data_IF_058965019755
#
_entry.id   IF_058965019755
#
_cell.length_a   1.000
_cell.length_b   1.000
_cell.length_c   1.000
_cell.angle_alpha   90.00
_cell.angle_beta   90.00
_cell.angle_gamma   90.00
#
_symmetry.space_group_name_H-M   'P 1'
#
loop_
_entity.id
_entity.type
_entity.pdbx_description
1 polymer ?
#
# COMPACT_ATOMS: atom_id res chain seq x y z
N UNK A 1 28.48 -0.94 -7.52
CA UNK A 1 27.25 -1.11 -7.04
C UNK A 1 26.65 -2.32 -6.88
N UNK A 2 26.25 -3.28 -5.95
CA UNK A 2 26.32 -4.48 -5.36
C UNK A 2 24.78 -5.37 -6.54
N UNK A 3 25.22 -6.24 -6.94
CA UNK A 3 24.43 -6.82 -8.00
C UNK A 3 23.67 -7.30 -6.69
N UNK A 4 21.95 -7.34 -6.79
CA UNK A 4 20.96 -7.63 -6.23
C UNK A 4 20.22 -8.88 -7.01
N UNK A 5 19.82 -9.92 -5.87
CA UNK A 5 18.94 -11.03 -5.95
C UNK A 5 17.70 -10.62 -5.49
N UNK A 6 16.81 -10.37 -6.21
CA UNK A 6 15.59 -10.50 -5.32
C UNK A 6 14.44 -11.80 -5.25
N UNK A 7 14.05 -12.54 -4.64
CA UNK A 7 13.88 -13.63 -3.81
C UNK A 7 12.12 -13.39 -3.12
N UNK A 8 10.89 -13.14 -4.38
CA UNK A 8 9.85 -13.30 -3.98
C UNK A 8 9.10 -14.16 -4.33
N UNK A 9 7.32 -14.65 -4.03
CA UNK A 9 6.77 -14.81 -4.62
C UNK A 9 5.20 -13.78 -5.15
N UNK A 10 5.62 -12.40 -4.27
CA UNK A 10 4.89 -11.25 -4.59
C UNK A 10 5.74 -10.66 -5.86
N UNK A 11 5.25 -11.04 -7.32
CA UNK A 11 5.68 -10.12 -8.39
C UNK A 11 4.68 -10.37 -9.73
N UNK A 12 4.67 -9.54 -10.16
CA UNK A 12 3.76 -9.08 -11.47
C UNK A 12 3.82 -10.46 -12.54
N UNK A 13 2.94 -11.28 -13.29
CA UNK A 13 1.56 -10.24 -13.76
C UNK A 13 0.67 -10.48 -12.50
N UNK A 14 0.53 -11.39 -11.39
CA UNK A 14 -0.14 -11.16 -9.99
C UNK A 14 -0.04 -9.46 -9.70
N UNK A 15 -1.63 -9.66 -9.81
CA UNK A 15 -2.06 -7.96 -9.27
C UNK A 15 -2.09 -8.20 -7.26
N UNK A 16 -1.71 -6.76 -7.48
CA UNK A 16 -1.74 -6.82 -5.59
C UNK A 16 -0.68 -5.77 -5.41
N UNK A 17 -1.15 -5.01 -3.68
CA UNK A 17 -0.30 -3.87 -3.49
C UNK A 17 1.55 -4.27 -3.30
N UNK A 18 1.69 -5.78 -2.72
CA UNK A 18 2.95 -6.27 -2.40
C UNK A 18 3.66 -6.12 -3.63
N UNK A 19 3.19 -6.99 -4.80
CA UNK A 19 3.32 -7.36 -6.31
C UNK A 19 3.64 -6.09 -6.43
N UNK A 20 3.10 -5.08 -7.09
CA UNK A 20 3.36 -3.43 -7.19
C UNK A 20 4.74 -2.70 -6.60
N UNK A 21 4.86 -3.23 -5.14
CA UNK A 21 5.61 -2.61 -4.71
C UNK A 21 7.36 -2.89 -4.66
N UNK A 22 6.88 -4.52 -5.00
CA UNK A 22 8.42 -5.08 -5.13
C UNK A 22 8.66 -5.44 -6.20
N UNK A 23 7.52 -4.93 -7.49
CA UNK A 23 8.29 -4.46 -8.62
C UNK A 23 8.70 -2.98 -8.88
N UNK A 24 8.16 -2.15 -7.89
CA UNK A 24 8.42 -0.77 -8.31
C UNK A 24 9.76 -0.32 -7.26
N UNK A 25 10.59 -1.39 -6.57
CA UNK A 25 11.94 -1.29 -5.68
C UNK A 25 12.85 -1.95 -6.88
N UNK A 26 12.04 -3.20 -7.80
CA UNK A 26 13.19 -3.55 -8.76
C UNK A 26 13.61 -2.53 -9.59
N UNK A 27 12.33 -2.16 -10.64
CA UNK A 27 12.35 -1.25 -11.53
C UNK A 27 13.22 0.01 -11.54
N UNK A 28 13.38 0.29 -10.46
CA UNK A 28 14.67 1.25 -9.54
C UNK A 28 15.78 1.22 -9.35
N UNK A 29 16.16 0.30 -9.69
CA UNK A 29 17.13 -0.47 -9.47
C UNK A 29 18.17 -0.58 -10.48
N UNK A 30 19.58 0.13 -11.31
CA UNK A 30 20.28 -0.04 -12.29
C UNK A 30 19.73 -1.60 -12.91
N UNK A 31 19.26 -1.93 -14.39
CA UNK A 31 18.94 -2.84 -14.76
C UNK A 31 19.99 -4.21 -14.79
N UNK A 32 21.09 -3.86 -14.95
CA UNK A 32 22.56 -4.49 -15.14
C UNK A 32 22.66 -4.95 -13.34
N UNK A 33 21.93 -4.59 -12.74
CA UNK A 33 22.50 -4.77 -11.25
C UNK A 33 21.29 -5.51 -10.36
N UNK A 34 19.85 -5.99 -10.94
CA UNK A 34 19.00 -6.45 -10.39
C UNK A 34 18.59 -7.72 -11.32
N UNK A 35 18.67 -8.85 -10.60
CA UNK A 35 17.78 -9.77 -11.38
C UNK A 35 16.32 -10.58 -10.26
N UNK A 36 15.59 -11.05 -10.61
CA UNK A 36 14.18 -11.63 -10.09
C UNK A 36 14.15 -13.09 -9.92
N UNK A 37 14.18 -13.58 -9.03
CA UNK A 37 13.80 -14.90 -8.42
C UNK A 37 12.26 -15.18 -8.32
N UNK A 38 11.23 -15.51 -9.41
CA UNK A 38 9.63 -15.33 -8.75
C UNK A 38 8.95 -17.11 -9.15
N UNK A 39 7.87 -17.07 -8.47
CA UNK A 39 6.79 -18.04 -9.04
C UNK A 39 6.45 -17.87 -10.76
N UNK A 40 5.70 -18.83 -11.14
CA UNK A 40 5.28 -18.63 -12.73
C UNK A 40 4.07 -18.60 -12.71
N UNK A 41 3.26 -17.50 -12.82
CA UNK A 41 1.91 -17.09 -13.51
C UNK A 41 1.32 -17.19 -14.85
N UNK A 42 0.39 -17.18 -14.89
CA UNK A 42 -0.44 -16.94 -16.34
C UNK A 42 0.33 -15.65 -16.58
N UNK A 43 0.39 -15.15 -17.87
CA UNK A 43 0.78 -14.68 -18.62
C UNK A 43 2.36 -13.69 -18.03
N UNK A 44 3.41 -14.23 -17.36
CA UNK A 44 4.22 -14.28 -16.95
C UNK A 44 5.18 -13.80 -18.35
N UNK A 45 5.23 -14.70 -19.33
CA UNK A 45 6.51 -14.46 -20.20
C UNK A 45 6.31 -13.15 -20.82
N UNK A 46 5.17 -12.57 -21.43
CA UNK A 46 4.50 -11.53 -22.00
C UNK A 46 4.92 -10.11 -21.09
N UNK A 47 4.50 -10.13 -19.40
CA UNK A 47 5.10 -9.47 -18.64
C UNK A 47 6.73 -9.19 -18.59
N UNK A 48 7.56 -10.23 -18.20
CA UNK A 48 8.83 -10.35 -18.31
C UNK A 48 9.44 -9.73 -19.86
N UNK A 49 9.23 -10.36 -20.98
CA UNK A 49 9.33 -9.53 -21.99
C UNK A 49 9.74 -8.48 -22.47
N UNK A 50 8.69 -7.15 -21.17
CA UNK A 50 8.80 -5.77 -20.97
C UNK A 50 9.80 -5.23 -19.89
N UNK A 51 10.37 -6.11 -19.41
CA UNK A 51 10.99 -6.08 -18.18
C UNK A 51 12.53 -5.51 -18.73
N UNK A 52 13.56 -4.53 -17.99
CA UNK A 52 14.68 -3.72 -18.56
C UNK A 52 15.97 -5.39 -17.83
N UNK A 53 15.49 -5.77 -17.15
CA UNK A 53 16.16 -6.32 -15.95
C UNK A 53 16.15 -8.05 -16.14
N UNK A 54 16.83 -9.26 -15.70
CA UNK A 54 16.37 -10.71 -15.99
C UNK A 54 14.80 -10.99 -15.00
N UNK A 55 14.11 -11.67 -15.44
CA UNK A 55 13.23 -12.27 -14.46
C UNK A 55 13.16 -13.75 -14.72
N UNK A 56 13.39 -14.26 -13.54
CA UNK A 56 13.46 -15.90 -13.62
C UNK A 56 12.44 -16.52 -12.81
N UNK A 57 11.81 -17.26 -13.64
CA UNK A 57 10.52 -18.22 -13.39
C UNK A 57 11.04 -19.12 -12.34
N UNK A 58 10.38 -19.45 -11.60
CA UNK A 58 9.93 -21.28 -11.07
C UNK A 58 9.02 -21.64 -10.84
N UNK A 59 9.06 -22.98 -11.98
CA UNK A 59 7.64 -23.76 -12.67
C UNK A 59 6.56 -24.05 -11.80
N UNK A 60 6.69 -23.19 -10.30
CA UNK A 60 5.17 -22.95 -9.31
C UNK A 60 4.50 -22.15 -9.14
N UNK A 61 3.48 -22.00 -9.23
CA UNK A 61 2.26 -20.99 -9.03
C UNK A 61 2.97 -20.18 -7.36
N UNK A 62 3.55 -20.88 -6.28
CA UNK A 62 4.09 -20.66 -4.93
C UNK A 62 5.70 -21.45 -4.77
N UNK A 63 6.37 -20.49 -4.09
CA UNK A 63 8.32 -20.97 -3.58
C UNK A 63 8.03 -21.21 -2.33
N UNK A 64 8.41 -22.33 -2.22
CA UNK A 64 8.51 -22.89 -0.63
C UNK A 64 9.81 -22.97 0.01
N UNK A 65 10.84 -22.61 0.90
CA UNK A 65 11.70 -22.71 1.08
C UNK A 65 12.11 -24.63 1.24
N UNK A 66 11.88 -25.36 0.28
CA UNK A 66 12.50 -26.13 -0.08
C UNK A 66 13.56 -26.41 -0.87
N UNK A 67 14.64 -27.93 -0.77
CA UNK A 67 16.04 -28.15 -1.67
C UNK A 67 15.61 -27.67 -3.12
N UNK A 68 14.82 -27.86 -3.63
CA UNK A 68 14.34 -27.16 -5.26
C UNK A 68 15.15 -26.14 -5.31
N UNK A 69 13.91 -25.32 -4.28
CA UNK A 69 13.83 -23.89 -4.54
C UNK A 69 14.91 -23.10 -3.75
N UNK A 70 16.09 -23.66 -2.84
CA UNK A 70 16.67 -23.53 -2.66
C UNK A 70 18.27 -23.38 -3.50
N UNK A 71 18.12 -24.50 -4.42
CA UNK A 71 19.31 -24.92 -5.13
C UNK A 71 19.05 -23.98 -6.32
N UNK A 72 17.97 -23.63 -6.87
CA UNK A 72 17.87 -22.75 -7.87
C UNK A 72 17.76 -21.44 -7.57
N UNK A 73 17.92 -20.74 -6.22
CA UNK A 73 17.97 -19.19 -5.73
C UNK A 73 19.64 -19.00 -5.71
N UNK A 74 20.43 -20.41 -4.83
CA UNK A 74 22.25 -20.08 -4.89
C UNK A 74 22.34 -20.38 -6.32
N UNK A 75 21.35 -21.27 -7.18
CA UNK A 75 22.18 -21.01 -9.02
C UNK A 75 21.83 -19.33 -9.54
N UNK A 76 21.25 -19.09 -8.69
CA UNK A 76 20.63 -17.79 -10.12
C UNK A 76 21.90 -17.12 -8.72
N UNK A 77 22.23 -16.58 -7.90
CA UNK A 77 22.95 -16.13 -7.06
C UNK A 77 24.15 -16.05 -7.51
N UNK A 78 24.66 -16.74 -7.92
CA UNK A 78 26.04 -17.08 -8.78
C UNK A 78 26.17 -17.24 -10.49
N UNK A 79 25.05 -17.46 -10.95
CA UNK A 79 25.44 -17.63 -11.85
C UNK A 79 25.00 -15.62 -12.89
N UNK A 80 24.57 -14.88 -12.06
CA UNK A 80 24.40 -13.17 -12.10
C UNK A 80 25.37 -12.70 -11.25
N UNK A 81 26.04 -13.10 -10.35
CA UNK A 81 27.34 -12.89 -10.07
C UNK A 81 26.73 -11.81 -8.67
N UNK A 82 25.65 -12.23 -8.19
CA UNK A 82 24.92 -11.14 -7.27
C UNK A 82 25.65 -11.47 -5.78
N UNK A 83 25.68 -10.12 -4.79
CA UNK A 83 26.48 -10.71 -4.11
C UNK A 83 25.36 -10.06 -2.61
N UNK A 84 23.81 -9.75 -2.80
CA UNK A 84 23.32 -8.77 -2.26
C UNK A 84 21.70 -9.40 -2.17
N UNK A 85 20.97 -10.04 -1.14
CA UNK A 85 20.09 -10.62 -1.72
C UNK A 85 18.61 -9.91 -0.69
N UNK A 86 17.73 -9.74 -1.57
CA UNK A 86 16.34 -8.92 -1.15
C UNK A 86 15.03 -10.30 -0.97
N UNK A 87 14.96 -10.31 0.02
CA UNK A 87 13.32 -10.94 -0.03
C UNK A 87 12.41 -10.01 -0.45
N UNK A 88 11.47 -10.03 -1.36
CA UNK A 88 10.11 -9.83 -1.60
C UNK A 88 8.95 -9.74 -0.56
N UNK A 89 8.81 -10.86 0.51
CA UNK A 89 8.47 -10.85 1.49
C UNK A 89 9.30 -11.48 2.47
N UNK A 90 9.30 -11.74 3.61
CA UNK A 90 10.61 -11.67 4.88
C UNK A 90 9.79 -13.32 4.93
N UNK A 91 8.81 -13.83 4.94
CA UNK A 91 8.19 -14.89 5.21
C UNK A 91 7.26 -15.67 3.96
N UNK A 92 7.68 -17.04 3.79
CA UNK A 92 8.34 -18.08 4.26
C UNK A 92 10.19 -17.88 3.76
N UNK A 93 10.27 -17.56 2.72
CA UNK A 93 11.18 -17.51 1.94
C UNK A 93 12.89 -16.93 2.60
N UNK A 94 12.57 -15.85 3.35
CA UNK A 94 13.98 -15.55 4.33
C UNK A 94 14.49 -17.25 5.18
N UNK A 95 13.96 -17.74 5.03
CA UNK A 95 14.35 -19.22 6.01
C UNK A 95 15.74 -19.54 4.74
N UNK A 96 15.78 -19.39 3.57
CA UNK A 96 16.49 -19.28 2.37
C UNK A 96 17.91 -18.65 2.78
N UNK A 97 17.41 -17.96 3.80
CA UNK A 97 19.20 -16.88 3.99
C UNK A 97 20.49 -17.81 4.51
N UNK A 98 20.51 -18.32 5.40
CA UNK A 98 21.81 -19.12 5.74
C UNK A 98 22.52 -20.15 4.55
N UNK A 99 21.42 -20.42 3.70
CA UNK A 99 22.18 -20.96 2.59
C UNK A 99 22.59 -20.64 1.32
N UNK A 100 22.00 -19.25 0.59
CA UNK A 100 22.62 -18.11 0.25
C UNK A 100 24.02 -17.50 0.67
N UNK A 101 23.76 -16.83 2.32
CA UNK A 101 25.20 -16.28 2.72
C UNK A 101 26.21 -17.61 2.67
N UNK A 102 25.80 -19.05 3.08
CA UNK A 102 27.10 -20.01 2.05
C UNK A 102 27.42 -19.81 0.94
N UNK A 103 26.61 -19.86 0.21
CA UNK A 103 26.45 -19.56 -1.44
C UNK A 103 27.57 -17.77 -1.99
N UNK A 104 27.72 -17.43 -1.05
CA UNK A 104 28.37 -16.16 -1.50
C UNK A 104 27.30 -14.29 -1.30
N UNK A 105 26.33 -14.95 -0.69
CA UNK A 105 25.28 -13.47 -0.28
C UNK A 105 26.26 -12.46 0.63
N UNK A 106 26.90 -11.49 0.50
CA UNK A 106 27.45 -10.69 1.80
C UNK A 106 26.69 -9.92 2.45
N UNK A 107 25.37 -9.42 1.79
CA UNK A 107 24.07 -8.82 2.30
C UNK A 107 22.67 -9.25 2.10
N UNK A 108 22.36 -9.24 3.27
CA UNK A 108 20.40 -9.86 3.13
C UNK A 108 19.55 -9.45 3.35
N UNK A 109 18.77 -8.58 2.82
CA UNK A 109 17.41 -8.00 2.90
C UNK A 109 16.19 -8.96 2.85
N UNK A 110 15.12 -8.53 4.38
CA UNK A 110 13.85 -8.77 4.06
C UNK A 110 12.73 -7.66 4.22
N UNK A 111 12.40 -7.61 3.14
CA UNK A 111 10.52 -7.04 3.41
C UNK A 111 9.94 -7.68 4.03
N UNK A 112 9.08 -6.53 4.80
CA UNK A 112 8.04 -6.79 5.83
C UNK A 112 6.62 -5.88 4.96
N UNK A 113 5.47 -6.56 4.73
CA UNK A 113 4.46 -6.30 4.46
C UNK A 113 3.05 -5.91 4.99
N UNK A 114 2.81 -6.15 6.41
CA UNK A 114 1.75 -6.04 7.48
C UNK A 114 1.38 -7.19 7.31
N UNK A 115 0.98 -8.26 6.75
CA UNK A 115 0.20 -9.39 7.01
C UNK A 115 1.69 -10.33 7.88
N UNK A 116 2.25 -10.10 8.08
CA UNK A 116 3.39 -10.40 9.18
C UNK A 116 3.29 -10.45 10.86
N UNK A 117 2.62 -9.23 10.62
CA UNK A 117 1.92 -8.83 12.11
C UNK A 117 0.97 -9.63 13.05
N UNK A 118 -0.16 -9.91 11.37
CA UNK A 118 -0.86 -10.75 12.16
C UNK A 118 -0.02 -12.44 12.47
N UNK A 119 1.02 -12.59 12.14
CA UNK A 119 1.34 -14.08 12.28
C UNK A 119 2.23 -13.89 13.29
N UNK A 120 2.71 -12.49 13.54
CA UNK A 120 3.48 -11.97 14.99
C UNK A 120 2.55 -12.95 16.14
N UNK A 121 1.51 -13.02 15.97
CA UNK A 121 0.74 -13.30 16.84
C UNK A 121 0.42 -15.46 16.92
N UNK A 122 0.69 -15.88 16.36
CA UNK A 122 0.95 -17.59 16.08
C UNK A 122 2.45 -17.80 16.48
N UNK A 123 2.46 -19.24 17.25
CA UNK A 123 3.53 -19.66 18.13
C UNK A 123 4.36 -19.68 17.13
N UNK A 124 4.16 -20.87 16.00
CA UNK A 124 5.17 -21.03 14.92
C UNK A 124 5.46 -20.06 14.00
N UNK A 125 4.36 -19.27 13.37
CA UNK A 125 4.91 -18.07 13.08
C UNK A 125 5.84 -17.09 13.66
N UNK A 126 5.84 -16.81 14.53
CA UNK A 126 6.69 -16.13 15.65
C UNK A 126 8.12 -16.54 15.79
N UNK A 127 8.11 -17.95 16.29
CA UNK A 127 9.56 -18.99 16.04
C UNK A 127 10.14 -18.40 14.65
N UNK A 128 9.44 -18.33 13.24
CA UNK A 128 9.86 -18.86 12.32
C UNK A 128 10.28 -17.31 11.92
N UNK A 129 9.41 -15.79 12.24
CA UNK A 129 10.11 -14.56 12.10
C UNK A 129 10.90 -14.29 12.64
N UNK A 130 11.61 -14.76 13.89
CA UNK A 130 12.33 -14.72 14.64
C UNK A 130 13.62 -15.21 13.98
N UNK A 131 13.61 -16.67 13.59
CA UNK A 131 14.84 -17.38 12.84
C UNK A 131 15.13 -16.35 11.40
N UNK A 132 14.34 -16.04 10.87
CA UNK A 132 14.54 -15.52 9.64
C UNK A 132 15.02 -13.34 10.13
N UNK A 133 14.20 -13.13 10.81
CA UNK A 133 15.42 -11.87 12.00
C UNK A 133 17.05 -12.11 12.09
N UNK A 134 16.88 -13.05 12.62
CA UNK A 134 18.24 -13.87 13.33
C UNK A 134 19.86 -13.86 11.90
N UNK A 135 18.97 -13.95 10.71
CA UNK A 135 19.50 -14.84 9.50
C UNK A 135 19.96 -14.14 8.58
N UNK A 136 18.94 -12.53 8.98
CA UNK A 136 19.21 -11.60 7.68
C UNK A 136 19.83 -10.20 8.37
N UNK A 137 20.64 -9.36 7.44
CA UNK A 137 21.13 -8.25 7.78
C UNK A 137 19.90 -7.25 7.85
N UNK A 138 18.85 -7.20 7.51
CA UNK A 138 18.23 -6.28 7.60
C UNK A 138 16.38 -6.45 7.63
N UNK A 139 15.86 -6.19 8.41
CA UNK A 139 14.25 -6.17 8.12
C UNK A 139 13.35 -4.64 8.14
N UNK A 140 12.78 -4.98 6.86
CA UNK A 140 12.31 -3.81 6.79
C UNK A 140 11.07 -3.85 7.46
N UNK A 141 9.89 -2.58 8.09
CA UNK A 141 8.52 -2.17 8.49
C UNK A 141 7.87 -1.22 7.46
N UNK A 142 6.45 -1.11 7.46
CA UNK A 142 6.36 -0.27 6.73
C UNK A 142 5.56 0.81 7.48
N UNK A 143 5.68 0.94 8.56
CA UNK A 143 4.92 2.30 9.64
C UNK A 143 5.28 1.81 11.44
N UNK A 144 4.90 2.76 12.35
CA UNK A 144 5.15 2.50 13.40
C UNK A 144 4.16 1.10 13.90
N UNK A 145 2.99 1.00 13.48
CA UNK A 145 2.28 0.15 14.02
C UNK A 145 2.64 -1.60 13.48
N UNK A 146 3.88 -1.74 12.35
CA UNK A 146 4.06 -2.51 12.10
C UNK A 146 5.60 -3.11 12.80
N UNK A 147 6.20 -1.53 13.17
CA UNK A 147 7.36 -1.98 13.90
C UNK A 147 7.14 -2.32 15.29
N UNK A 148 6.20 -1.75 15.76
CA UNK A 148 5.88 -2.67 17.20
C UNK A 148 5.47 -3.85 17.51
N UNK A 149 4.59 -4.22 16.39
CA UNK A 149 4.16 -5.51 15.98
C UNK A 149 5.29 -6.68 15.50
N UNK A 150 6.36 -6.25 15.27
CA UNK A 150 7.34 -7.32 14.78
C UNK A 150 8.45 -7.74 15.46
N UNK A 151 8.68 -6.24 16.46
CA UNK A 151 9.84 -6.18 17.49
C UNK A 151 9.43 -7.13 18.69
N UNK A 152 7.52 -7.83 19.04
CA UNK A 152 7.41 -8.42 19.68
C UNK A 152 7.60 -10.11 19.47
N UNK A 153 7.98 -9.91 17.94
CA UNK A 153 8.64 -11.56 17.23
C UNK A 153 9.99 -11.78 17.12
N UNK A 154 10.40 -10.75 16.90
CA UNK A 154 11.53 -10.59 16.61
C UNK A 154 12.79 -10.95 17.51
N UNK A 155 14.17 -11.28 17.29
CA UNK A 155 15.10 -11.38 19.14
C UNK A 155 15.47 -9.57 19.20
N UNK A 156 15.80 -9.28 20.01
CA UNK A 156 16.67 -7.78 20.47
C UNK A 156 17.30 -7.72 19.07
N UNK A 157 18.61 -8.03 18.57
CA UNK A 157 19.28 -8.04 17.54
C UNK A 157 19.05 -7.60 16.49
N UNK A 158 17.80 -8.38 15.81
CA UNK A 158 16.93 -8.76 14.85
C UNK A 158 16.09 -7.08 14.60
N UNK A 159 14.94 -7.11 15.84
CA UNK A 159 14.72 -5.38 16.03
C UNK A 159 15.48 -4.34 16.07
N UNK A 160 16.97 -4.14 16.90
CA UNK A 160 17.75 -3.23 16.60
C UNK A 160 18.10 -2.76 14.84
N UNK A 161 18.25 -4.22 14.06
CA UNK A 161 18.41 -3.66 12.82
C UNK A 161 17.67 -3.52 11.43
N UNK A 162 15.81 -3.51 12.56
CA UNK A 162 15.10 -2.61 11.43
C UNK A 162 14.82 -1.08 10.66
N UNK A 163 14.51 -0.90 10.00
CA UNK A 163 14.58 -0.08 8.91
C UNK A 163 13.02 0.21 8.39
N UNK A 164 12.82 1.85 8.39
CA UNK A 164 11.59 1.87 7.63
C UNK A 164 12.07 2.13 6.03
N UNK A 165 10.66 0.77 5.36
CA UNK A 165 10.69 0.70 3.96
C UNK A 165 9.87 0.95 3.37
N UNK A 166 8.81 1.89 3.16
CA UNK A 166 7.57 1.85 2.59
C UNK A 166 7.28 2.03 1.06
N UNK A 167 6.41 1.86 0.29
CA UNK A 167 6.04 2.37 -1.05
C UNK A 167 6.30 4.04 -0.70
N UNK A 168 6.72 4.54 -1.82
CA UNK A 168 6.81 6.06 -2.31
C UNK A 168 5.21 6.11 -2.90
N UNK A 169 5.29 7.67 -3.16
CA UNK A 169 4.02 8.05 -4.20
C UNK A 169 4.65 8.63 -5.46
N UNK A 170 4.14 8.64 -6.85
CA UNK A 170 4.60 9.57 -7.86
C UNK A 170 3.91 10.99 -7.57
N UNK A 171 4.73 11.66 -7.09
CA UNK A 171 4.32 13.31 -6.97
C UNK A 171 3.92 13.51 -8.48
N UNK A 172 4.80 13.26 -9.54
CA UNK A 172 4.51 13.47 -11.40
C UNK A 172 2.67 13.37 -11.13
N UNK A 173 2.58 12.25 -11.15
CA UNK A 173 1.28 11.83 -11.40
C UNK A 173 0.19 11.80 -10.15
N UNK A 174 -0.12 12.28 -9.17
CA UNK A 174 -0.79 12.34 -8.57
C UNK A 174 -0.49 13.74 -7.78
N UNK A 175 -1.29 14.61 -8.18
CA UNK A 175 -0.79 15.89 -8.11
C UNK A 175 -2.05 16.89 -8.21
N UNK A 176 -2.27 18.35 -7.84
CA UNK A 176 -3.15 19.06 -7.97
C UNK A 176 -2.94 19.21 -9.69
N UNK A 177 -4.66 19.29 -10.40
CA UNK A 177 -4.94 19.67 -11.68
C UNK A 177 -4.24 18.13 -12.58
N UNK A 178 -4.47 16.74 -11.73
CA UNK A 178 -4.33 15.68 -12.65
C UNK A 178 -5.77 15.59 -13.57
N UNK A 179 -6.21 15.79 -13.63
CA UNK A 179 -7.68 15.73 -14.70
C UNK A 179 -8.82 15.90 -14.21
N UNK A 180 -8.96 16.36 -12.73
CA UNK A 180 -10.07 15.77 -11.94
C UNK A 180 -11.35 16.64 -13.01
N UNK A 181 -11.37 17.87 -13.61
CA UNK A 181 -12.34 18.57 -14.20
C UNK A 181 -12.79 17.86 -15.18
N UNK A 182 -11.83 16.92 -15.92
CA UNK A 182 -12.84 16.17 -17.22
C UNK A 182 -13.61 15.00 -16.35
N UNK A 183 -12.89 14.54 -15.40
CA UNK A 183 -13.74 13.36 -14.64
C UNK A 183 -14.82 14.12 -14.07
N UNK A 184 -15.04 14.94 -13.28
CA UNK A 184 -16.24 15.63 -12.94
C UNK A 184 -17.25 15.94 -14.41
N UNK A 185 -17.02 16.13 -15.17
CA UNK A 185 -17.57 16.24 -17.00
C UNK A 185 -18.54 14.84 -17.26
N UNK A 186 -17.35 13.92 -17.39
CA UNK A 186 -17.74 12.59 -17.54
C UNK A 186 -18.62 11.71 -16.16
N UNK A 187 -18.91 12.31 -15.43
CA UNK A 187 -19.91 11.70 -14.46
C UNK A 187 -20.60 12.86 -14.27
N UNK A 188 -21.24 13.85 -14.69
CA UNK A 188 -21.90 14.28 -14.66
C UNK A 188 -21.89 15.62 -13.38
N UNK A 189 -20.92 15.32 -12.72
CA UNK A 189 -20.85 16.06 -11.73
C UNK A 189 -20.52 17.72 -11.78
N UNK A 190 -21.53 18.32 -11.02
CA UNK A 190 -21.28 20.15 -10.82
C UNK A 190 -20.29 20.66 -10.35
N UNK A 191 -19.68 21.95 -11.08
CA UNK A 191 -18.28 22.34 -11.00
C UNK A 191 -18.05 22.91 -9.24
N UNK A 192 -19.23 22.82 -8.81
CA UNK A 192 -19.33 23.58 -7.36
C UNK A 192 -19.82 22.56 -6.33
N UNK A 193 -19.83 21.54 -7.06
CA UNK A 193 -20.78 19.76 -6.06
C UNK A 193 -19.64 19.63 -5.19
N UNK A 194 -20.10 19.38 -4.09
CA UNK A 194 -18.68 18.79 -3.23
C UNK A 194 -18.76 17.40 -3.09
N UNK A 195 -17.51 16.97 -3.67
CA UNK A 195 -17.25 15.11 -3.56
C UNK A 195 -16.36 14.74 -3.29
N UNK A 196 -16.80 13.67 -1.96
CA UNK A 196 -15.94 12.85 -1.04
C UNK A 196 -15.56 11.59 -2.06
N UNK A 197 -14.49 11.46 -2.47
CA UNK A 197 -13.88 10.30 -2.91
C UNK A 197 -13.10 9.75 -2.31
N UNK A 198 -13.84 7.78 -2.60
CA UNK A 198 -12.79 6.48 -1.64
C UNK A 198 -12.25 5.92 -3.15
N UNK A 199 -11.19 6.09 -2.65
CA UNK A 199 -9.93 4.82 -3.78
C UNK A 199 -9.89 3.61 -2.99
N UNK A 200 -10.36 2.40 -3.17
CA UNK A 200 -9.71 0.97 -2.56
C UNK A 200 -10.37 -0.20 -3.02
N UNK A 201 -10.02 -1.30 -3.21
CA UNK A 201 -10.37 -2.46 -3.28
C UNK A 201 -12.14 -2.07 -2.57
N UNK A 202 -13.33 -3.06 -2.36
CA UNK A 202 -14.12 -2.87 -2.25
C UNK A 202 -14.40 -3.98 -1.47
N UNK A 203 -13.90 -4.34 -0.03
CA UNK A 203 -13.82 -5.16 1.03
C UNK A 203 -13.98 -4.51 2.41
N UNK A 204 -14.98 -5.57 3.29
CA UNK A 204 -15.51 -4.84 4.80
C UNK A 204 -13.95 -3.73 5.46
N UNK A 205 -13.29 -4.60 5.64
CA UNK A 205 -12.31 -3.41 6.50
C UNK A 205 -11.74 -2.43 6.07
N UNK A 206 -12.19 -1.61 4.53
CA UNK A 206 -12.01 -0.72 4.03
C UNK A 206 -12.85 0.66 4.42
N UNK A 207 -14.27 -0.32 5.05
CA UNK A 207 -15.00 0.89 5.90
C UNK A 207 -15.96 1.94 4.65
N UNK A 208 -16.61 0.96 3.25
CA UNK A 208 -16.99 2.30 2.31
C UNK A 208 -18.50 2.35 3.07
N UNK A 209 -19.22 0.85 3.81
CA UNK A 209 -20.01 0.57 4.18
C UNK A 209 -20.07 2.15 5.54
N UNK A 210 -19.46 2.45 5.95
CA UNK A 210 -19.24 3.42 7.14
C UNK A 210 -19.53 4.08 6.58
N UNK A 211 -18.74 4.72 5.49
CA UNK A 211 -19.14 6.03 4.49
C UNK A 211 -20.42 5.94 4.17
N UNK A 212 -21.03 5.11 3.74
CA UNK A 212 -22.69 4.96 2.99
C UNK A 212 -23.79 5.41 3.89
N UNK A 213 -23.52 4.72 5.56
CA UNK A 213 -24.03 4.90 6.83
C UNK A 213 -23.64 6.52 7.11
N UNK A 214 -23.11 7.21 7.25
CA UNK A 214 -22.65 8.10 7.62
C UNK A 214 -23.42 9.41 6.46
N UNK A 215 -23.19 8.80 5.24
CA UNK A 215 -23.63 9.72 4.05
C UNK A 215 -24.88 10.46 4.44
N UNK A 216 -26.13 9.99 5.02
CA UNK A 216 -27.54 10.72 5.18
C UNK A 216 -27.05 12.00 6.29
N UNK A 217 -26.74 11.47 7.17
CA UNK A 217 -26.09 12.63 8.06
C UNK A 217 -25.08 13.73 7.49
N UNK A 218 -24.62 13.57 6.46
CA UNK A 218 -23.35 14.44 5.45
C UNK A 218 -24.31 14.92 4.52
N UNK A 219 -25.11 14.43 3.74
CA UNK A 219 -26.09 15.58 2.60
C UNK A 219 -27.07 16.12 3.52
N UNK A 220 -27.82 16.04 5.06
CA UNK A 220 -28.63 16.86 5.54
C UNK A 220 -27.37 18.08 5.70
N UNK A 221 -26.30 18.01 6.22
CA UNK A 221 -25.91 19.37 6.60
C UNK A 221 -24.70 20.09 6.07
N UNK A 222 -24.46 19.63 4.56
CA UNK A 222 -23.65 20.12 3.68
C UNK A 222 -24.48 20.19 2.85
N UNK A 223 -24.39 21.81 2.21
CA UNK A 223 -24.97 22.01 1.29
C UNK A 223 -24.26 21.85 -0.18
N UNK A 224 -24.98 22.38 -1.72
CA UNK A 224 -24.33 21.31 -2.66
C UNK A 224 -24.17 20.39 -3.09
N UNK A 225 -25.32 19.68 -2.59
CA UNK A 225 -25.81 18.24 -2.98
C UNK A 225 -24.65 17.38 -3.10
N UNK A 226 -23.85 17.50 -1.94
CA UNK A 226 -22.30 16.73 -1.48
C UNK A 226 -22.75 15.43 -2.40
N UNK A 227 -21.59 14.81 -2.96
CA UNK A 227 -21.86 13.25 -4.01
C UNK A 227 -20.71 12.78 -3.23
N UNK A 228 -20.91 11.05 -3.21
CA UNK A 228 -19.28 10.40 -2.86
C UNK A 228 -18.96 9.23 -4.04
N UNK A 229 -17.67 9.48 -4.04
CA UNK A 229 -17.61 8.67 -5.45
C UNK A 229 -16.92 7.55 -4.90
N UNK A 230 -17.20 6.38 -4.93
CA UNK A 230 -16.01 5.03 -5.00
C UNK A 230 -15.74 4.35 -6.01
N UNK A 231 -14.46 4.36 -5.86
CA UNK A 231 -13.56 4.11 -7.18
C UNK A 231 -13.02 2.86 -6.65
N UNK A 232 -12.92 1.57 -7.38
CA UNK A 232 -11.95 0.68 -7.41
C UNK A 232 -13.46 -0.58 -7.21
N UNK A 233 -13.21 -1.77 -7.40
CA UNK A 233 -14.32 -3.12 -7.14
C UNK A 233 -13.67 -4.02 -6.12
N UNK A 234 -14.98 -4.80 -5.84
CA UNK A 234 -14.32 -6.05 -5.05
C UNK A 234 -15.99 -6.54 -4.58
N UNK A 235 -15.42 -7.93 -3.91
CA UNK A 235 -16.75 -8.92 -3.65
C UNK A 235 -17.89 -8.00 -2.52
N UNK A 236 -17.40 -6.84 -2.15
CA UNK A 236 -18.61 -6.65 -1.32
C UNK A 236 -19.47 -4.63 -2.58
N UNK A 237 -19.01 -5.08 -3.33
CA UNK A 237 -19.47 -3.63 -4.29
C UNK A 237 -21.03 -3.93 -4.32
N UNK A 238 -21.68 -5.34 -4.69
CA UNK A 238 -23.44 -5.73 -4.72
C UNK A 238 -23.89 -5.03 -3.15
N UNK A 239 -23.03 -5.44 -2.01
CA UNK A 239 -23.85 -5.17 -0.76
C UNK A 239 -23.51 -4.02 -0.41
N UNK A 240 -22.70 -3.03 -0.91
CA UNK A 240 -22.67 -1.93 -1.01
C UNK A 240 -23.62 -1.49 -1.33
N UNK A 241 -24.13 -1.34 -2.85
CA UNK A 241 -25.22 -0.99 -3.80
C UNK A 241 -26.62 -1.06 -3.29
N UNK A 242 -27.03 -2.30 -2.11
CA UNK A 242 -27.73 -2.65 -1.46
C UNK A 242 -28.44 -1.77 -0.37
N UNK A 243 -26.90 -1.49 0.40
CA UNK A 243 -26.92 -0.53 1.67
C UNK A 243 -27.17 0.82 1.12
N UNK A 244 -26.60 1.50 0.03
CA UNK A 244 -27.05 3.03 -0.57
C UNK A 244 -28.50 2.72 -1.05
N UNK A 245 -28.91 1.98 -1.38
CA UNK A 245 -30.60 1.84 -1.74
C UNK A 245 -31.25 1.78 -0.60
N UNK A 246 -31.08 1.45 0.40
CA UNK A 246 -32.14 0.87 1.54
C UNK A 246 -31.74 2.50 2.51
N UNK A 247 -30.44 2.87 2.64
CA UNK A 247 -30.64 4.29 2.79
C UNK A 247 -30.98 5.75 2.61
N UNK A 248 -31.47 5.37 1.18
CA UNK A 248 -31.97 6.43 0.35
C UNK A 248 -31.03 7.28 -0.40
N UNK A 249 -29.82 6.91 -0.32
CA UNK A 249 -28.51 7.70 -0.90
C UNK A 249 -28.28 7.25 -2.30
N UNK A 250 -28.64 7.16 -2.77
CA UNK A 250 -27.93 6.03 -4.29
C UNK A 250 -27.69 7.25 -5.33
N UNK A 251 -28.67 8.12 -5.30
CA UNK A 251 -28.49 9.30 -6.17
C UNK A 251 -27.30 10.45 -6.00
N UNK A 252 -27.01 10.28 -4.70
CA UNK A 252 -25.63 10.77 -4.27
C UNK A 252 -24.40 9.62 -4.43
N UNK A 253 -24.57 8.97 -4.26
CA UNK A 253 -23.35 7.95 -4.54
C UNK A 253 -23.03 7.17 -6.19
N UNK A 254 -21.65 7.70 -6.97
CA UNK A 254 -21.28 7.24 -7.60
C UNK A 254 -20.22 6.14 -7.72
N UNK A 255 -20.58 4.82 -7.50
CA UNK A 255 -19.48 3.71 -8.10
C UNK A 255 -18.50 3.54 -9.38
N UNK A 256 -17.80 4.47 -9.45
CA UNK A 256 -16.69 4.55 -11.01
C UNK A 256 -16.41 2.93 -11.57
N UNK A 257 -16.18 1.94 -10.29
CA UNK A 257 -16.19 0.95 -10.84
C UNK A 257 -14.26 1.07 -10.42
N UNK A 258 -13.85 -0.41 -11.32
CA UNK A 258 -12.69 -0.63 -11.18
C UNK A 258 -11.97 0.38 -12.40
N UNK A 259 -10.82 1.64 -12.43
CA UNK A 259 -10.44 2.38 -13.29
C UNK A 259 -8.81 2.04 -13.61
N UNK A 260 -8.41 2.48 -14.93
CA UNK A 260 -6.50 2.42 -15.28
C UNK A 260 -5.84 2.87 -14.29
N UNK A 261 -4.92 2.69 -14.41
CA UNK A 261 -3.77 3.23 -12.90
C UNK A 261 -3.16 4.29 -13.60
N UNK A 262 -3.45 4.63 -15.00
CA UNK A 262 -3.30 5.88 -15.37
C UNK A 262 -3.89 7.14 -15.23
N UNK A 263 -5.19 6.90 -15.44
CA UNK A 263 -6.31 7.37 -15.15
C UNK A 263 -6.73 7.61 -13.39
N UNK A 264 -6.39 6.93 -12.76
CA UNK A 264 -6.27 7.42 -11.13
C UNK A 264 -6.27 7.96 -10.55
N UNK A 265 -4.95 9.59 -10.95
CA UNK A 265 -4.86 9.98 -10.41
C UNK A 265 -5.93 11.71 -10.85
N UNK A 266 -6.50 11.63 -12.29
CA UNK A 266 -7.78 12.19 -12.00
C UNK A 266 -8.97 11.82 -11.08
N UNK A 267 -8.89 10.71 -10.68
CA UNK A 267 -10.31 10.63 -9.82
C UNK A 267 -10.33 11.18 -8.48
N UNK A 268 -8.86 10.95 -8.05
CA UNK A 268 -8.56 12.02 -6.77
C UNK A 268 -8.47 13.51 -7.26
N UNK A 269 -8.18 13.83 -7.89
CA UNK A 269 -8.48 15.13 -7.85
C UNK A 269 -9.71 15.78 -9.20
N UNK A 270 -10.67 14.87 -9.10
CA UNK A 270 -11.75 14.85 -8.98
C UNK A 270 -12.81 15.71 -7.57
N UNK A 271 -11.95 14.93 -6.79
CA UNK A 271 -12.53 14.85 -5.04
C UNK A 271 -12.18 16.36 -4.66
N UNK A 272 -13.28 16.79 -3.18
CA UNK A 272 -12.42 17.78 -2.14
C UNK A 272 -12.09 17.03 -1.27
N UNK A 273 -12.39 16.16 -0.80
CA UNK A 273 -12.21 14.97 0.38
C UNK A 273 -11.86 14.45 0.12
N UNK A 274 -10.56 13.27 0.13
CA UNK A 274 -10.46 11.65 0.51
C UNK A 274 -11.08 11.37 1.96
N UNK A 275 -11.75 9.95 2.04
CA UNK A 275 -12.03 9.22 2.56
C UNK A 275 -12.04 7.87 2.79
N UNK A 276 -11.14 6.88 3.91
CA UNK A 276 -11.58 5.72 3.53
C UNK A 276 -11.31 5.55 5.16
N UNK A 277 -12.35 5.16 5.91
CA UNK A 277 -12.51 4.71 7.20
C UNK A 277 -11.97 3.43 7.31
N UNK A 278 -11.33 2.74 6.99
CA UNK A 278 -10.52 1.69 7.48
C UNK A 278 -10.72 1.02 8.99
N UNK A 279 -10.96 0.01 9.42
CA UNK A 279 -11.34 -0.71 10.39
C UNK A 279 -10.56 -2.19 10.40
N UNK A 280 -9.96 -2.45 11.57
CA UNK A 280 -9.45 -3.55 12.33
C UNK A 280 -10.64 -4.64 12.12
N UNK A 281 -10.67 -5.26 11.72
CA UNK A 281 -10.93 -7.04 11.73
C UNK A 281 -10.20 -8.32 12.41
N UNK A 282 -10.99 -9.12 12.38
CA UNK A 282 -10.47 -10.65 13.23
C UNK A 282 -10.08 -10.75 13.88
N UNK A 283 -9.98 -9.69 14.69
CA UNK A 283 -9.12 -9.77 16.30
C UNK A 283 -7.95 -9.58 15.54
N UNK A 284 -7.57 -8.51 14.70
CA UNK A 284 -6.02 -7.67 14.42
C UNK A 284 -5.71 -8.55 13.44
N UNK A 285 -5.88 -9.58 12.41
CA UNK A 285 -5.79 -10.46 11.57
C UNK A 285 -5.80 -9.63 10.14
N UNK A 286 -6.68 -9.10 10.58
CA UNK A 286 -7.30 -7.90 8.64
C UNK A 286 -7.10 -6.80 9.28
N UNK A 287 -5.82 -5.71 8.99
CA UNK A 287 -5.77 -4.76 9.20
C UNK A 287 -5.34 -4.26 8.14
N UNK A 288 -5.23 -2.66 7.71
CA UNK A 288 -4.78 -1.92 6.60
C UNK A 288 -3.18 -1.65 7.01
N UNK A 289 -2.31 -1.73 6.23
CA UNK A 289 -1.16 -2.30 5.75
C UNK A 289 -0.23 -0.97 6.23
N UNK A 290 -0.67 -0.22 5.05
CA UNK A 290 -0.35 1.34 5.16
C UNK A 290 -1.39 2.27 4.40
N UNK A 291 -2.06 2.24 3.70
CA UNK A 291 -3.07 3.03 2.84
C UNK A 291 -2.33 3.51 1.72
N UNK A 292 -1.41 3.27 1.12
CA UNK A 292 -0.61 4.39 0.14
C UNK A 292 -2.13 5.20 -0.43
N UNK A 293 -3.14 4.85 -0.50
CA UNK A 293 -4.27 5.77 -1.16
C UNK A 293 -4.11 7.30 -0.13
N UNK A 294 -4.47 7.42 0.84
CA UNK A 294 -4.08 8.52 1.61
C UNK A 294 -3.11 9.31 1.37
N UNK A 295 -1.41 8.49 0.84
CA UNK A 295 -0.99 9.18 0.48
C UNK A 295 -0.55 9.87 -0.90
N UNK A 296 -1.53 9.49 -1.54
CA UNK A 296 -1.66 9.42 -2.99
C UNK A 296 -2.95 10.72 -3.09
N UNK A 297 -3.71 10.71 -2.04
CA UNK A 297 -4.74 11.73 -2.05
C UNK A 297 -4.22 13.02 -1.20
N UNK A 298 -3.68 12.39 -0.33
CA UNK A 298 -2.49 13.93 0.09
C UNK A 298 -1.64 14.96 -0.91
N UNK A 299 -1.02 13.99 -1.93
CA UNK A 299 -0.19 14.47 -2.85
C UNK A 299 -1.04 14.70 -4.08
N UNK A 300 -2.33 14.67 -4.11
CA UNK A 300 -3.16 15.49 -5.09
C UNK A 300 -3.81 16.69 -4.22
N UNK A 301 -2.98 17.15 -3.07
CA UNK A 301 -3.64 18.06 -2.41
C UNK A 301 -5.47 18.44 -1.99
N UNK A 302 -5.78 16.60 -1.37
CA UNK A 302 -6.67 16.62 -0.88
C UNK A 302 -6.12 16.82 0.75
N UNK A 303 -7.44 16.97 1.53
CA UNK A 303 -7.64 16.34 3.16
C UNK A 303 -8.13 14.88 3.19
N UNK A 304 -7.32 14.23 4.38
CA UNK A 304 -7.25 12.53 4.19
C UNK A 304 -8.50 12.58 5.93
N UNK A 305 -9.12 11.38 5.47
CA UNK A 305 -10.04 11.18 6.76
C UNK A 305 -9.59 9.51 6.59
N UNK A 306 -8.99 9.24 7.56
CA UNK A 306 -8.64 7.48 7.55
C UNK A 306 -9.13 6.87 8.94
N UNK A 307 -9.59 5.60 8.55
CA UNK A 307 -9.52 4.83 9.85
C UNK A 307 -8.64 4.54 10.55
N UNK A 308 -8.58 4.15 11.81
CA UNK A 308 -7.45 3.97 12.92
C UNK A 308 -7.25 2.32 12.86
N UNK A 309 -7.17 2.11 11.92
CA UNK A 309 -6.52 0.08 11.15
C UNK A 309 -5.08 0.33 10.89
N UNK A 310 -4.37 -0.79 11.94
CA UNK A 310 -3.39 -0.97 11.34
C UNK A 310 -2.19 0.09 11.34
N UNK A 311 -1.77 0.21 9.58
CA UNK A 311 -0.32 1.35 10.11
C UNK A 311 -1.46 2.75 9.08
N UNK A 312 -2.60 2.50 8.71
CA UNK A 312 -3.25 3.81 8.37
C UNK A 312 -3.12 5.20 9.07
N UNK A 313 -2.76 4.84 10.46
CA UNK A 313 -2.42 6.37 10.99
C UNK A 313 -1.07 6.91 10.49
N UNK A 314 -0.34 6.05 9.93
CA UNK A 314 1.10 6.36 10.07
C UNK A 314 1.47 7.14 8.72
N UNK A 315 0.26 7.12 7.88
CA UNK A 315 -0.13 7.76 6.46
C UNK A 315 -0.82 8.91 6.17
N UNK A 316 -0.65 9.64 7.64
CA UNK A 316 -1.83 10.81 8.45
C UNK A 316 -1.14 11.49 9.46
N UNK A 317 -1.02 12.97 9.48
CA UNK A 317 -0.83 13.49 10.03
C UNK A 317 -1.99 14.00 10.76
N UNK A 318 -2.48 13.96 12.02
CA UNK A 318 -3.89 14.59 12.64
C UNK A 318 -3.83 15.73 12.70
N UNK A 319 -4.90 16.18 12.60
CA UNK A 319 -4.93 17.84 11.99
C UNK A 319 -4.33 18.51 11.42
N UNK A 320 -3.29 18.19 10.14
CA UNK A 320 -2.63 18.92 9.72
C UNK A 320 -2.42 18.34 7.94
N UNK A 321 -2.41 17.19 7.79
CA UNK A 321 -2.93 16.63 6.72
C UNK A 321 -4.54 15.97 6.62
N UNK A 322 -5.09 15.98 7.71
CA UNK A 322 -6.07 15.10 7.70
C UNK A 322 -6.96 14.80 9.07
N UNK A 323 -7.50 13.85 9.45
CA UNK A 323 -7.90 13.67 10.28
C UNK A 323 -8.27 11.55 10.48
N UNK A 324 -7.48 11.09 11.45
CA UNK A 324 -7.70 9.85 11.95
C UNK A 324 -9.12 9.47 13.44
N UNK A 325 -10.44 8.56 12.58
CA UNK A 325 -11.73 8.57 13.38
C UNK A 325 -11.30 7.04 13.85
N UNK A 326 -11.83 6.58 14.69
CA UNK A 326 -12.30 5.15 14.96
C UNK A 326 -13.05 4.67 13.69
N UNK A 327 -12.53 3.74 13.49
CA UNK A 327 -12.76 2.77 12.07
C UNK A 327 -14.48 1.86 12.40
N UNK A 328 -15.45 2.11 11.50
CA UNK A 328 -16.72 2.04 11.96
C UNK A 328 -17.46 2.99 12.73
N UNK A 329 -16.91 4.33 13.01
CA UNK A 329 -17.51 5.17 13.93
C UNK A 329 -18.14 5.89 12.54
N UNK A 330 -19.38 5.80 12.38
CA UNK A 330 -20.17 6.74 11.38
C UNK A 330 -20.25 8.38 11.74
N UNK A 331 -20.67 8.61 13.31
CA UNK A 331 -20.95 9.99 13.40
C UNK A 331 -19.30 10.62 13.26
N UNK A 332 -18.30 10.18 13.66
CA UNK A 332 -16.71 10.46 13.75
C UNK A 332 -17.03 10.82 12.91
N UNK A 333 -17.08 9.82 11.89
CA UNK A 333 -16.61 10.14 10.00
C UNK A 333 -17.52 11.60 9.64
N UNK A 334 -19.02 11.24 10.02
CA UNK A 334 -19.46 12.62 9.20
C UNK A 334 -19.15 13.59 10.11
N UNK A 335 -18.67 13.97 11.46
CA UNK A 335 -18.33 15.14 11.91
C UNK A 335 -17.14 16.05 11.18
N UNK A 336 -16.31 14.94 11.12
CA UNK A 336 -14.95 15.35 10.20
C UNK A 336 -15.48 15.76 8.58
N UNK A 337 -16.52 14.72 7.79
CA UNK A 337 -16.87 15.02 6.89
C UNK A 337 -17.37 16.57 6.11
N UNK A 338 -18.05 16.73 7.44
CA UNK A 338 -18.87 17.92 7.27
C UNK A 338 -18.28 19.08 7.86
N UNK A 339 -17.40 19.40 8.55
CA UNK A 339 -15.96 20.23 8.99
C UNK A 339 -15.57 20.51 7.91
N UNK A 340 -15.16 19.47 6.88
CA UNK A 340 -13.99 20.13 5.66
C UNK A 340 -14.71 20.54 4.99
N UNK A 341 -16.21 19.52 4.48
CA UNK A 341 -16.92 20.40 3.45
C UNK A 341 -17.40 21.44 3.75
N UNK A 342 -18.01 21.70 4.74
CA UNK A 342 -18.39 23.28 5.10
C UNK A 342 -17.33 24.60 5.14
N UNK A 343 -16.34 23.82 5.53
CA UNK A 343 -14.67 25.01 5.69
C UNK A 343 -13.65 24.60 4.22
N UNK A 344 -14.58 24.87 2.67
CA UNK A 344 -13.16 24.97 1.89
C UNK A 344 -11.55 25.14 1.72
N UNK A 345 -11.86 26.73 2.85
CA UNK A 345 -10.58 27.02 2.41
C UNK A 345 -9.88 26.89 3.74
N UNK A 346 -10.11 25.93 5.10
CA UNK A 346 -9.74 24.97 5.33
C UNK A 346 -9.14 23.93 5.00
N UNK A 347 -9.85 23.37 4.33
CA UNK A 347 -9.54 21.90 3.72
C UNK A 347 -8.70 21.72 2.85
N UNK A 348 -8.82 23.16 1.71
CA UNK A 348 -7.33 23.30 0.87
C UNK A 348 -6.27 23.62 1.45
N UNK A 349 -5.85 24.71 2.61
CA UNK A 349 -4.78 24.47 3.34
C UNK A 349 -4.40 23.18 3.91
N UNK A 350 -5.39 22.57 4.68
CA UNK A 350 -4.95 20.92 4.89
C UNK A 350 -4.39 20.11 4.15
N UNK A 351 -4.84 20.02 2.73
CA UNK A 351 -4.60 19.14 1.64
C UNK A 351 -3.10 20.21 0.76
N UNK A 352 -2.87 21.48 0.90
CA UNK A 352 -1.80 21.70 1.05
C UNK A 352 -0.37 21.14 1.79
N UNK A 353 -0.94 21.20 3.15
CA UNK A 353 0.15 20.14 3.58
C UNK A 353 0.02 19.22 3.94
N UNK A 354 -0.59 18.23 3.31
CA UNK A 354 -0.36 17.12 2.79
C UNK A 354 0.37 16.96 1.86
N UNK A 355 0.35 17.63 0.95
CA UNK A 355 0.85 17.66 -0.49
C UNK A 355 3.10 18.14 -0.19
N UNK A 356 2.97 19.22 0.83
CA UNK A 356 3.88 19.41 1.29
C UNK A 356 4.68 18.19 2.00
N UNK A 357 4.06 17.34 2.90
CA UNK A 357 4.20 16.29 3.44
C UNK A 357 4.60 15.26 2.71
N UNK A 358 3.98 14.81 1.70
CA UNK A 358 4.30 14.23 0.70
C UNK A 358 5.34 13.88 0.11
N UNK A 359 5.33 15.26 -0.69
CA UNK A 359 6.61 15.61 -1.36
C UNK A 359 8.17 15.49 -0.04
N UNK A 360 8.20 15.72 0.81
CA UNK A 360 9.27 15.65 1.83
C UNK A 360 9.67 14.78 2.14
N UNK A 361 8.37 13.43 2.61
CA UNK A 361 8.74 12.34 3.54
C UNK A 361 8.63 11.04 2.10
N UNK A 362 7.21 11.16 1.52
CA UNK A 362 7.27 9.96 0.26
C UNK A 362 7.12 9.67 -0.99
N UNK A 363 8.11 10.59 -1.58
CA UNK A 363 7.96 10.63 -2.91
C UNK A 363 9.51 9.17 -3.31
N UNK A 364 9.25 8.15 -4.71
CA UNK A 364 9.87 7.45 -4.76
C UNK A 364 11.20 7.84 -5.05
N UNK A 365 12.02 8.81 -5.14
CA UNK A 365 13.23 9.21 -5.11
C UNK A 365 14.06 8.99 -3.61
N UNK A 366 13.36 9.23 -2.84
CA UNK A 366 13.97 9.03 -1.08
C UNK A 366 13.44 7.38 -0.48
N UNK A 367 12.63 6.96 -1.30
CA UNK A 367 12.62 5.50 -1.02
C UNK A 367 13.74 4.57 -1.83
N UNK A 368 13.97 4.85 -3.43
CA UNK A 368 14.67 4.68 -3.79
C UNK A 368 16.33 4.44 -2.86
N UNK A 369 16.32 6.02 -2.75
CA UNK A 369 17.69 6.40 -1.86
C UNK A 369 17.66 5.96 -0.72
N UNK A 370 16.66 5.44 0.10
CA UNK A 370 16.65 4.41 1.56
C UNK A 370 17.12 3.04 0.79
N UNK A 371 16.36 2.88 -0.10
CA UNK A 371 16.85 1.41 -0.40
C UNK A 371 18.28 0.89 -0.77
N UNK A 372 18.75 1.81 -1.64
CA UNK A 372 20.46 1.75 -1.63
C UNK A 372 21.18 1.85 -0.15
N UNK A 373 21.19 2.74 0.03
CA UNK A 373 21.34 2.46 1.49
C UNK A 373 21.42 1.40 2.27
N UNK A 374 20.53 0.31 2.69
CA UNK A 374 19.79 -0.38 3.01
C UNK A 374 20.71 -1.34 2.42
N UNK A 375 21.03 -1.25 0.88
CA UNK A 375 21.38 -2.83 0.10
C UNK A 375 22.90 -2.53 -0.13
N UNK A 376 23.33 -1.28 0.62
CA UNK A 376 24.70 -0.99 0.46
C UNK A 376 25.14 -1.64 1.85
N UNK A 377 24.76 -0.89 3.27
CA UNK A 377 25.05 -1.38 4.49
C UNK A 377 25.93 -1.06 4.86
#
# INVERSE_FOLDING_TARGET
>A
MRRVLIVTNDFPPRRGGIQSFVHALASRLPADQVCVYAPMWEAAAAFDARQEFPVIRHRTSLMLPVPTVARRARAILREYDCDTVLFGAAAPLGLLAPGLRRAGARRIVALTHGHEAGWASLPAARSMLRRIGDEVDVVTYLGEYFRLRLTQALSWRASARMVRLAPGVDTTAFRPGAGGKAIRQRMGVGTNQPVVVCVSRMVPRKGQDTLLQAWPTVQANVGGNPLLLLVGDGPYRAELGRLAQRLGVSDSVLFAGPVPGEELPAYYDAGDVFAMPCRTRRHGLDVEGLGIVYLEASATGLPVVGGDSGGAPDAIVPGETGYVVPGGSEDALAARLIELLCDPVGATAMGEKGQAWVDREWRWSLVTSRLGEILAG
#
